data_IF_802188006131
#
_entry.id   IF_802188006131
#
_cell.length_a   1.000
_cell.length_b   1.000
_cell.length_c   1.000
_cell.angle_alpha   90.00
_cell.angle_beta   90.00
_cell.angle_gamma   90.00
#
_symmetry.space_group_name_H-M   'P 1'
#
loop_
_entity.id
_entity.type
_entity.pdbx_description
1 polymer ?
#
# COMPACT_ATOMS: atom_id res chain seq x y z
N UNK A 1 -24.17 7.02 -4.28
CA UNK A 1 -24.04 6.40 -5.22
C UNK A 1 -23.52 6.45 -6.64
N UNK A 2 -24.41 6.87 -7.14
CA UNK A 2 -24.25 7.37 -8.90
C UNK A 2 -22.51 7.85 -9.20
N UNK A 3 -22.05 9.06 -8.39
CA UNK A 3 -21.34 10.00 -8.28
C UNK A 3 -19.82 9.10 -8.08
N UNK A 4 -19.90 8.08 -6.97
CA UNK A 4 -18.44 7.44 -6.60
C UNK A 4 -18.61 6.56 -7.93
N UNK A 5 -19.20 5.71 -8.80
CA UNK A 5 -19.43 4.88 -9.86
C UNK A 5 -18.38 5.29 -10.79
N UNK A 6 -19.12 6.55 -11.00
CA UNK A 6 -18.80 7.24 -12.74
C UNK A 6 -17.21 7.92 -12.45
N UNK A 7 -16.95 8.31 -11.14
CA UNK A 7 -15.33 8.80 -10.80
C UNK A 7 -14.40 7.84 -10.48
N UNK A 8 -14.96 5.85 -10.06
CA UNK A 8 -14.31 5.05 -10.13
C UNK A 8 -14.16 4.48 -11.55
N UNK A 9 -15.14 4.79 -12.99
CA UNK A 9 -14.71 4.23 -13.91
C UNK A 9 -14.35 5.42 -14.70
N UNK A 10 -14.14 6.68 -14.45
CA UNK A 10 -13.03 7.49 -14.86
C UNK A 10 -11.65 7.51 -14.75
N UNK A 11 -11.65 7.19 -13.96
CA UNK A 11 -9.90 6.36 -12.55
C UNK A 11 -9.85 5.39 -13.29
N UNK A 12 -10.36 4.42 -13.69
CA UNK A 12 -10.13 2.97 -13.60
C UNK A 12 -8.51 2.61 -14.00
N UNK A 13 -8.24 3.55 -15.26
CA UNK A 13 -6.75 2.86 -15.69
C UNK A 13 -5.77 3.41 -14.75
N UNK A 14 -6.18 4.50 -13.64
CA UNK A 14 -5.28 5.04 -12.97
C UNK A 14 -4.89 4.00 -11.45
N UNK A 15 -6.54 3.26 -11.05
CA UNK A 15 -7.10 1.99 -10.09
C UNK A 15 -5.91 0.90 -10.36
N UNK A 16 -6.32 0.57 -12.01
CA UNK A 16 -5.35 -0.61 -12.78
C UNK A 16 -4.13 -0.61 -12.38
N UNK A 17 -3.38 0.79 -12.61
CA UNK A 17 -2.09 1.34 -12.60
C UNK A 17 -1.87 0.78 -11.10
N UNK A 18 -2.08 1.12 -10.58
CA UNK A 18 -1.66 0.80 -9.10
C UNK A 18 -1.69 -0.62 -8.24
N UNK A 19 -2.84 -1.05 -9.00
CA UNK A 19 -2.75 -2.58 -8.78
C UNK A 19 -1.72 -3.58 -9.05
N UNK A 20 -1.57 -2.94 -10.58
CA UNK A 20 -0.30 -3.85 -11.21
C UNK A 20 0.85 -3.23 -10.70
N UNK A 21 0.74 -2.17 -9.80
CA UNK A 21 2.58 -1.32 -9.33
C UNK A 21 2.73 -1.81 -8.00
N UNK A 22 0.87 -2.77 -7.56
CA UNK A 22 1.59 -3.84 -6.07
C UNK A 22 1.73 -4.93 -6.56
N UNK A 23 1.10 -5.45 -7.50
CA UNK A 23 1.43 -7.09 -7.91
C UNK A 23 2.94 -6.89 -8.53
N UNK A 24 3.34 -5.94 -9.71
CA UNK A 24 4.92 -6.13 -9.68
C UNK A 24 5.89 -5.91 -8.27
N UNK A 25 5.18 -5.11 -7.21
CA UNK A 25 5.96 -4.82 -5.78
C UNK A 25 6.03 -6.31 -5.04
N UNK A 26 4.76 -7.33 -5.49
CA UNK A 26 4.83 -7.82 -4.14
C UNK A 26 5.47 -9.12 -5.02
N UNK A 27 5.90 -9.62 -6.46
CA UNK A 27 6.70 -10.31 -7.08
C UNK A 27 8.33 -9.75 -6.75
N UNK A 28 8.58 -8.36 -6.96
CA UNK A 28 9.69 -7.62 -6.66
C UNK A 28 10.50 -7.85 -5.04
N UNK A 29 9.53 -8.11 -4.44
CA UNK A 29 9.62 -8.29 -2.80
C UNK A 29 9.86 -9.61 -2.14
N UNK A 30 8.66 -10.41 -2.98
CA UNK A 30 9.13 -11.99 -3.09
C UNK A 30 10.53 -12.39 -3.37
N UNK A 31 11.46 -12.02 -4.31
CA UNK A 31 12.60 -11.98 -4.94
C UNK A 31 13.59 -11.75 -3.88
N UNK A 32 13.80 -10.86 -3.81
CA UNK A 32 14.40 -9.99 -2.93
C UNK A 32 14.87 -10.79 -1.42
N UNK A 33 13.56 -10.44 -0.81
CA UNK A 33 13.40 -11.36 0.54
C UNK A 33 13.71 -12.31 0.74
N UNK A 34 13.53 -13.43 -0.36
CA UNK A 34 13.37 -14.60 -0.29
C UNK A 34 14.78 -15.00 -0.73
N UNK A 35 16.02 -14.23 -1.16
CA UNK A 35 16.70 -14.42 -1.34
C UNK A 35 17.78 -13.86 -0.13
N UNK A 36 17.20 -12.91 0.81
CA UNK A 36 17.92 -12.90 1.82
C UNK A 36 18.03 -13.72 3.26
N UNK A 37 16.65 -14.23 3.11
CA UNK A 37 16.14 -15.49 3.81
C UNK A 37 17.02 -16.43 3.64
N UNK A 38 17.27 -16.81 2.16
CA UNK A 38 18.17 -18.03 1.57
C UNK A 38 19.41 -18.32 2.14
N UNK A 39 19.79 -16.79 2.30
CA UNK A 39 21.06 -16.57 3.04
C UNK A 39 21.12 -16.93 4.43
N UNK A 40 20.22 -16.87 5.67
CA UNK A 40 19.82 -16.77 6.54
C UNK A 40 20.39 -15.48 7.43
N UNK A 41 20.36 -14.79 6.50
CA UNK A 41 20.76 -13.28 7.98
C UNK A 41 20.22 -12.43 8.04
N UNK A 42 19.24 -12.34 9.18
CA UNK A 42 18.07 -11.49 9.40
C UNK A 42 17.86 -9.89 9.22
N UNK A 43 19.18 -9.50 9.17
CA UNK A 43 19.87 -7.99 9.50
C UNK A 43 19.53 -7.61 7.93
N UNK A 44 20.35 -8.48 6.68
CA UNK A 44 20.18 -8.35 5.31
C UNK A 44 18.79 -8.28 5.47
N UNK A 45 17.99 -9.34 5.99
CA UNK A 45 16.35 -8.88 5.20
C UNK A 45 15.83 -8.50 6.07
N UNK A 46 15.71 -7.72 6.85
CA UNK A 46 14.99 -6.46 7.55
C UNK A 46 15.71 -5.38 6.72
N UNK A 47 16.71 -5.40 6.12
CA UNK A 47 17.58 -3.57 5.63
C UNK A 47 16.67 -4.00 3.92
N UNK A 48 16.75 -5.14 3.02
CA UNK A 48 16.14 -5.32 2.10
C UNK A 48 14.66 -5.16 2.11
N UNK A 49 14.15 -5.60 3.41
CA UNK A 49 13.06 -5.57 3.27
C UNK A 49 12.24 -3.29 3.82
N UNK A 50 13.50 -2.99 4.21
CA UNK A 50 13.09 -1.42 4.68
C UNK A 50 13.21 -0.54 2.84
N UNK A 51 14.40 -1.13 1.95
CA UNK A 51 14.41 -0.91 1.00
C UNK A 51 13.39 -1.04 0.11
N UNK A 52 12.83 -2.11 -0.11
CA UNK A 52 11.69 -2.53 -0.98
C UNK A 52 9.92 -1.76 -0.70
N UNK A 53 10.17 -1.64 1.02
CA UNK A 53 9.05 -0.68 1.18
C UNK A 53 9.09 1.05 0.87
N UNK A 54 10.04 0.92 1.06
CA UNK A 54 10.86 2.64 0.53
C UNK A 54 10.36 2.78 -1.30
N UNK A 55 10.95 1.55 -1.91
CA UNK A 55 10.43 1.74 -3.45
C UNK A 55 9.36 1.43 -3.79
N UNK A 56 8.39 0.51 -2.82
CA UNK A 56 6.88 1.01 -3.26
C UNK A 56 6.73 2.08 -2.71
N UNK A 57 6.79 2.94 -1.54
CA UNK A 57 6.19 4.24 -1.64
C UNK A 57 6.22 5.39 -2.56
N UNK A 58 7.51 5.17 -3.13
CA UNK A 58 7.88 6.24 -3.73
C UNK A 58 6.93 5.98 -5.30
N UNK A 59 6.94 4.75 -5.65
CA UNK A 59 6.08 4.53 -6.92
C UNK A 59 4.63 4.90 -6.75
N UNK A 60 4.00 4.49 -5.55
CA UNK A 60 2.63 5.29 -4.62
C UNK A 60 2.51 6.79 -4.66
N UNK A 61 3.94 7.39 -4.66
CA UNK A 61 3.91 8.59 -4.23
C UNK A 61 4.41 9.08 -5.73
N UNK A 62 4.73 8.57 -6.92
CA UNK A 62 4.89 9.39 -7.91
C UNK A 62 3.50 8.91 -8.97
N UNK A 63 2.66 7.97 -8.87
CA UNK A 63 1.36 7.60 -9.45
C UNK A 63 0.58 8.31 -8.93
N UNK A 64 0.59 8.94 -7.46
CA UNK A 64 -0.84 10.12 -6.68
C UNK A 64 0.21 11.02 -7.68
N UNK A 65 1.14 11.49 -7.78
CA UNK A 65 1.57 13.06 -8.15
C UNK A 65 0.97 13.01 -9.36
N UNK A 66 1.35 12.15 -10.53
CA UNK A 66 0.97 12.26 -11.64
C UNK A 66 -0.91 12.61 -11.56
N UNK A 67 -1.72 11.77 -11.41
CA UNK A 67 -2.59 12.02 -10.87
C UNK A 67 -3.03 12.80 -10.39
N UNK A 68 -2.75 13.52 -9.41
CA UNK A 68 -3.01 15.09 -8.91
C UNK A 68 -2.42 16.01 -9.90
N UNK A 69 -1.06 15.60 -10.83
CA UNK A 69 -1.18 17.23 -11.58
C UNK A 69 -2.32 16.95 -13.01
N UNK A 70 -2.49 15.62 -13.39
CA UNK A 70 -3.42 15.69 -14.40
C UNK A 70 -4.57 16.24 -14.10
N UNK A 71 -5.31 16.54 -12.62
CA UNK A 71 -6.61 16.90 -12.21
C UNK A 71 -6.55 18.41 -12.06
N UNK A 72 -4.89 18.81 -11.42
CA UNK A 72 -4.71 20.18 -11.90
C UNK A 72 -5.00 20.60 -12.63
N UNK A 73 -4.82 20.74 -14.13
CA UNK A 73 -4.88 20.86 -15.31
C UNK A 73 -6.29 20.96 -15.60
N UNK A 74 -7.35 20.06 -14.89
CA UNK A 74 -9.12 20.08 -15.06
C UNK A 74 -9.56 21.22 -14.02
N UNK A 75 -8.95 21.40 -13.06
CA UNK A 75 -9.24 22.41 -12.32
C UNK A 75 -8.96 23.62 -12.40
N UNK A 76 -7.88 24.43 -13.15
CA UNK A 76 -7.35 25.60 -13.75
C UNK A 76 -7.98 25.66 -14.73
N UNK A 77 -8.66 24.58 -15.56
CA UNK A 77 -10.02 25.21 -16.63
C UNK A 77 -10.93 24.92 -15.81
N UNK A 78 -11.66 25.04 -14.64
CA UNK A 78 -13.14 25.50 -14.66
C UNK A 78 -13.65 24.37 -14.25
N UNK A 79 -13.26 23.02 -15.01
CA UNK A 79 -13.84 21.29 -15.20
C UNK A 79 -13.95 20.76 -14.28
N UNK A 80 -13.27 20.80 -12.70
CA UNK A 80 -13.32 19.98 -12.13
C UNK A 80 -13.45 21.21 -10.50
N UNK A 81 -13.77 20.35 -9.35
CA UNK A 81 -13.86 21.34 -8.22
C UNK A 81 -12.50 20.63 -7.38
N UNK A 82 -11.71 21.45 -6.75
CA UNK A 82 -10.66 20.93 -5.68
C UNK A 82 -10.96 19.92 -4.82
N UNK A 83 -10.77 18.43 -5.11
CA UNK A 83 -10.92 17.55 -4.01
C UNK A 83 -9.68 17.37 -3.04
N UNK A 84 -9.21 17.56 -2.07
CA UNK A 84 -8.27 17.06 -1.48
C UNK A 84 -7.52 15.80 -0.67
N UNK A 85 -8.82 15.20 -0.31
CA UNK A 85 -9.13 13.88 0.20
C UNK A 85 -9.44 12.54 -1.18
N UNK A 86 -9.19 13.04 -2.29
CA UNK A 86 -9.16 12.31 -3.69
C UNK A 86 -8.19 11.24 -3.27
N UNK A 87 -7.00 11.72 -3.14
CA UNK A 87 -5.61 10.99 -2.84
C UNK A 87 -6.11 9.42 -1.84
N UNK A 88 -6.47 9.79 -0.88
CA UNK A 88 -6.84 8.85 0.41
C UNK A 88 -7.90 8.02 -0.69
N UNK A 89 -9.15 8.59 -0.68
CA UNK A 89 -9.99 7.64 -1.38
C UNK A 89 -9.52 6.65 -2.84
N UNK A 90 -8.57 7.22 -3.58
CA UNK A 90 -8.55 6.12 -4.52
C UNK A 90 -7.46 4.94 -4.29
N UNK A 91 -6.48 5.79 -2.70
CA UNK A 91 -5.34 4.91 -2.49
C UNK A 91 -6.23 3.90 -1.50
N UNK A 92 -7.65 4.21 -0.96
CA UNK A 92 -8.45 3.05 -0.38
C UNK A 92 -9.04 2.10 -0.74
N UNK A 93 -9.32 2.85 -2.29
CA UNK A 93 -9.96 2.07 -2.63
C UNK A 93 -8.80 0.72 -4.01
N UNK A 94 -7.63 1.84 -3.84
CA UNK A 94 -6.36 0.41 -5.06
C UNK A 94 -6.16 -0.57 -3.60
N UNK A 95 -6.26 -0.23 -2.50
CA UNK A 95 -5.78 -1.39 -1.37
C UNK A 95 -7.22 -2.25 -0.67
N UNK A 96 -8.35 -2.24 -1.37
CA UNK A 96 -9.43 -2.84 -1.01
C UNK A 96 -9.22 -4.01 -0.84
N UNK A 97 -8.97 -4.33 -1.62
CA UNK A 97 -8.57 -5.93 -1.52
C UNK A 97 -7.81 -6.38 -0.51
N UNK A 98 -6.59 -5.59 -0.02
CA UNK A 98 -5.99 -5.46 1.07
C UNK A 98 -6.60 -5.42 2.82
N UNK A 99 -7.65 -4.34 2.39
CA UNK A 99 -8.22 -4.00 3.97
C UNK A 99 -9.50 -4.82 4.11
N UNK A 100 -10.02 -5.65 2.69
CA UNK A 100 -11.06 -6.81 2.86
C UNK A 100 -9.96 -7.72 3.52
N UNK A 101 -8.73 -8.33 3.05
CA UNK A 101 -7.85 -9.43 3.74
C UNK A 101 -7.86 -9.77 5.00
N UNK A 102 -7.58 -7.97 5.83
CA UNK A 102 -6.82 -7.86 6.54
C UNK A 102 -8.18 -7.98 7.73
N UNK A 103 -9.43 -7.09 7.12
CA UNK A 103 -10.51 -7.66 8.27
C UNK A 103 -10.72 -8.76 8.37
N UNK A 104 -10.97 -9.84 7.64
CA UNK A 104 -11.04 -11.26 7.94
C UNK A 104 -10.43 -11.76 8.23
N UNK A 105 -8.90 -11.53 8.58
CA UNK A 105 -7.96 -11.66 9.28
C UNK A 105 -8.07 -11.74 11.04
N UNK A 106 -8.72 -10.66 10.97
CA UNK A 106 -9.16 -9.71 12.22
C UNK A 106 -10.49 -10.37 13.07
N UNK A 107 -11.74 -10.76 12.42
CA UNK A 107 -12.63 -11.62 12.29
C UNK A 107 -12.18 -12.78 12.50
N UNK A 108 -11.30 -13.71 11.90
CA UNK A 108 -10.86 -15.13 12.20
C UNK A 108 -10.03 -15.33 13.69
N UNK A 109 -9.55 -13.85 13.86
CA UNK A 109 -8.88 -13.87 15.19
C UNK A 109 -9.37 -14.33 16.33
N UNK A 110 -10.85 -12.95 16.28
CA UNK A 110 -11.59 -12.74 17.26
C UNK A 110 -12.20 -14.26 17.31
N UNK A 111 -12.43 -15.53 16.94
CA UNK A 111 -12.92 -16.48 16.93
C UNK A 111 -11.69 -17.82 17.64
N UNK A 112 -10.95 -17.29 17.76
CA UNK A 112 -9.67 -18.08 17.36
C UNK A 112 -9.63 -19.08 18.67
N UNK A 113 -10.23 -18.57 19.84
CA UNK A 113 -10.13 -19.39 21.16
C UNK A 113 -11.25 -19.76 21.26
N UNK A 114 -12.17 -19.59 20.58
CA UNK A 114 -13.64 -20.53 20.38
C UNK A 114 -13.50 -21.82 19.65
N UNK A 115 -12.23 -22.35 19.58
CA UNK A 115 -11.96 -23.19 18.23
C UNK A 115 -12.32 -24.77 18.82
N UNK A 116 -12.83 -25.36 19.32
CA UNK A 116 -13.91 -26.20 19.92
C UNK A 116 -15.53 -25.70 19.56
N UNK A 117 -15.86 -24.53 19.36
CA UNK A 117 -17.35 -24.31 18.38
C UNK A 117 -17.53 -23.46 16.82
N UNK A 118 -15.85 -23.04 16.64
CA UNK A 118 -15.70 -22.42 15.59
C UNK A 118 -14.70 -22.37 14.85
N UNK A 119 -14.69 -23.85 14.32
CA UNK A 119 -13.63 -24.03 13.27
C UNK A 119 -12.86 -23.83 12.32
N UNK A 120 -14.30 -22.57 11.86
CA UNK A 120 -14.10 -22.22 10.42
C UNK A 120 -13.05 -20.51 10.93
N UNK A 121 -13.42 -20.50 11.82
CA UNK A 121 -12.44 -18.83 12.48
C UNK A 121 -10.99 -18.93 12.44
N UNK A 122 -10.51 -20.08 12.71
CA UNK A 122 -9.05 -20.46 12.43
C UNK A 122 -8.12 -20.67 11.06
N UNK A 123 -9.37 -21.56 10.38
CA UNK A 123 -8.84 -21.62 9.14
C UNK A 123 -9.03 -19.91 7.81
N UNK A 124 -10.16 -18.93 8.64
CA UNK A 124 -10.30 -18.10 7.82
C UNK A 124 -9.16 -16.91 8.56
N UNK A 125 -8.84 -17.25 9.63
CA UNK A 125 -7.16 -16.77 10.04
C UNK A 125 -6.23 -16.57 9.08
N UNK A 126 -5.88 -17.98 9.44
CA UNK A 126 -4.47 -18.18 8.35
C UNK A 126 -5.28 -18.24 7.09
N UNK A 127 -5.80 -18.21 6.50
CA UNK A 127 -5.74 -18.16 5.00
C UNK A 127 -5.72 -16.44 4.40
N UNK A 128 -6.93 -15.75 5.21
CA UNK A 128 -6.74 -14.37 5.30
C UNK A 128 -5.26 -13.50 5.51
N UNK A 129 -4.77 -13.59 6.38
CA UNK A 129 -3.03 -13.41 6.44
C UNK A 129 -2.70 -13.95 5.65
N UNK A 130 -2.38 -15.32 4.84
CA UNK A 130 -1.45 -15.78 4.36
C UNK A 130 -1.34 -15.17 2.80
N UNK A 131 -2.88 -15.22 2.55
CA UNK A 131 -2.76 -13.97 1.08
C UNK A 131 -2.47 -12.72 1.61
N UNK A 132 -3.04 -12.04 2.69
CA UNK A 132 -2.19 -10.55 2.74
C UNK A 132 -0.67 -10.57 2.73
N UNK A 133 0.32 -11.47 3.33
CA UNK A 133 1.16 -11.71 3.52
C UNK A 133 2.04 -11.72 2.38
N UNK A 134 1.36 -12.70 1.55
CA UNK A 134 1.87 -12.87 0.09
C UNK A 134 1.74 -11.92 -1.33
N UNK A 135 0.81 -11.10 -0.68
CA UNK A 135 0.29 -9.89 -1.18
C UNK A 135 0.91 -8.58 -0.85
N UNK A 136 1.33 -8.63 0.29
CA UNK A 136 2.67 -7.50 1.08
C UNK A 136 4.24 -8.15 1.32
N UNK A 137 4.35 -9.24 0.30
CA UNK A 137 5.50 -10.03 0.60
C UNK A 137 6.93 -8.83 1.30
N UNK A 138 6.89 -7.52 0.24
CA UNK A 138 7.98 -6.64 0.98
C UNK A 138 7.55 -5.82 2.44
N UNK A 139 6.87 -6.35 3.07
CA UNK A 139 6.76 -6.24 4.50
C UNK A 139 7.31 -7.11 5.64
N UNK A 140 7.55 -8.44 4.69
CA UNK A 140 7.85 -9.45 5.74
C UNK A 140 9.32 -9.42 6.42
N UNK A 141 10.34 -9.00 6.01
CA UNK A 141 11.06 -8.48 7.50
C UNK A 141 10.55 -7.51 8.26
N UNK A 142 10.15 -6.78 7.96
CA UNK A 142 9.39 -5.52 8.91
C UNK A 142 8.44 -6.47 9.83
N UNK A 143 7.65 -7.29 9.22
CA UNK A 143 6.82 -8.13 10.20
C UNK A 143 7.67 -9.04 11.51
N UNK A 144 8.56 -9.35 10.96
CA UNK A 144 9.65 -10.40 11.25
C UNK A 144 10.27 -9.64 12.81
N UNK A 145 10.79 -8.32 12.15
CA UNK A 145 11.35 -7.43 13.19
C UNK A 145 10.53 -6.72 14.37
N UNK A 146 9.04 -6.93 14.01
CA UNK A 146 7.94 -6.69 15.18
C UNK A 146 7.27 -7.57 16.21
N UNK A 147 7.51 -8.42 15.41
CA UNK A 147 7.03 -10.10 15.93
C UNK A 147 7.51 -10.25 17.48
N UNK A 148 8.75 -9.96 17.62
CA UNK A 148 8.97 -10.53 19.18
C UNK A 148 8.14 -9.12 20.21
N UNK A 149 7.65 -8.39 19.57
CA UNK A 149 7.17 -7.27 20.49
C UNK A 149 5.86 -6.62 21.10
N UNK A 150 5.13 -7.56 19.93
CA UNK A 150 3.64 -7.71 19.73
C UNK A 150 2.92 -8.73 19.48
N UNK A 151 3.65 -10.16 19.74
CA UNK A 151 3.48 -11.56 19.90
C UNK A 151 1.89 -11.65 20.74
N UNK A 152 1.13 -12.02 20.39
CA UNK A 152 -0.03 -13.14 20.84
C UNK A 152 0.13 -14.42 21.26
N UNK A 153 -0.18 -15.36 22.28
CA UNK A 153 -0.18 -16.48 22.05
C UNK A 153 -1.42 -16.75 21.23
N UNK A 154 -1.24 -17.88 20.78
CA UNK A 154 -2.15 -18.98 19.60
C UNK A 154 -2.94 -19.97 20.22
N UNK A 155 -3.84 -20.80 20.04
CA UNK A 155 -4.39 -21.87 20.55
C UNK A 155 -3.52 -23.36 20.96
N UNK A 156 -2.54 -22.91 19.84
CA UNK A 156 -1.50 -24.43 20.14
C UNK A 156 0.03 -24.23 20.70
N UNK A 157 0.36 -22.88 21.55
CA UNK A 157 1.12 -22.56 22.09
C UNK A 157 2.16 -21.98 21.37
N UNK A 158 1.90 -21.89 20.35
CA UNK A 158 2.62 -21.10 19.22
C UNK A 158 2.24 -19.48 19.51
N UNK A 159 3.21 -18.99 19.06
CA UNK A 159 3.11 -16.75 19.00
C UNK A 159 2.68 -16.27 17.35
N UNK A 160 2.13 -15.27 16.91
CA UNK A 160 2.07 -14.77 16.07
C UNK A 160 1.96 -13.12 16.44
N UNK A 161 2.27 -12.49 15.56
CA UNK A 161 1.56 -11.03 15.23
C UNK A 161 0.55 -10.58 15.52
N UNK A 162 -0.18 -9.58 16.33
CA UNK A 162 -1.80 -9.56 16.58
C UNK A 162 -2.11 -9.04 14.52
N UNK A 163 -3.20 -9.61 14.10
CA UNK A 163 -4.02 -9.13 13.06
C UNK A 163 -3.99 -7.93 12.48
N UNK A 164 -4.11 -7.01 13.92
CA UNK A 164 -4.29 -5.76 13.74
C UNK A 164 -3.23 -4.69 13.31
N UNK A 165 -1.82 -5.08 13.42
CA UNK A 165 -1.02 -5.20 12.71
C UNK A 165 -1.02 -4.59 10.93
N UNK A 166 -1.60 -5.58 10.36
CA UNK A 166 -2.27 -5.68 9.07
C UNK A 166 -2.71 -4.38 8.04
N UNK A 167 -3.66 -4.08 9.74
CA UNK A 167 -4.67 -2.52 9.11
C UNK A 167 -3.56 -1.37 9.06
N UNK A 168 -2.19 -1.25 10.22
CA UNK A 168 -1.06 -0.44 10.58
C UNK A 168 -0.94 -0.18 9.43
N UNK A 169 -0.21 -1.38 9.00
CA UNK A 169 0.78 -1.71 7.84
C UNK A 169 0.36 -0.66 6.45
N UNK A 170 -1.08 -0.74 6.26
CA UNK A 170 -1.56 -0.12 5.06
C UNK A 170 -1.24 1.16 4.98
N UNK A 171 -1.14 2.05 6.34
CA UNK A 171 -1.49 3.55 6.79
C UNK A 171 0.01 3.99 5.70
N UNK A 172 1.10 3.40 6.09
CA UNK A 172 2.14 4.19 4.98
C UNK A 172 1.90 3.77 3.42
N UNK A 173 1.08 3.74 2.81
CA UNK A 173 0.90 3.39 1.39
C UNK A 173 -0.24 4.63 1.27
N UNK A 174 -0.93 4.55 2.51
CA UNK A 174 -1.81 5.43 2.00
C UNK A 174 -1.52 6.84 2.46
N UNK A 175 -0.40 7.04 3.29
CA UNK A 175 -0.12 8.92 3.73
C UNK A 175 0.65 9.19 2.43
N UNK A 176 1.49 7.97 1.64
CA UNK A 176 1.89 8.06 0.38
C UNK A 176 1.40 8.48 -0.97
N UNK A 177 0.13 7.91 -1.01
CA UNK A 177 -1.02 8.31 -1.59
C UNK A 177 -1.24 9.80 -1.76
N UNK A 178 -1.59 10.11 -0.38
CA UNK A 178 -2.92 11.61 -0.01
C UNK A 178 -1.56 12.56 -0.13
N UNK A 179 -0.28 12.49 0.03
CA UNK A 179 1.18 13.16 -0.19
C UNK A 179 1.00 13.27 -1.13
N UNK A 180 1.21 12.24 -2.53
CA UNK A 180 1.44 11.94 -3.89
C UNK A 180 0.62 13.05 -4.59
N UNK A 181 -0.67 12.90 -4.28
CA UNK A 181 -1.72 13.83 -4.90
C UNK A 181 -2.14 15.15 -4.74
N UNK A 182 -1.74 15.54 -2.83
CA UNK A 182 -1.75 16.67 -2.86
C UNK A 182 -0.70 17.87 -3.29
N UNK A 183 0.51 17.16 -3.25
CA UNK A 183 1.65 17.78 -3.89
C UNK A 183 1.55 17.74 -5.25
N UNK A 184 0.71 16.64 -6.00
CA UNK A 184 0.44 17.00 -7.23
C UNK A 184 -0.44 18.34 -7.67
N UNK A 185 -1.47 18.07 -6.93
CA UNK A 185 -2.84 19.08 -6.93
C UNK A 185 -1.99 20.30 -7.00
N UNK A 186 -0.95 20.86 -6.25
CA UNK A 186 -0.19 21.95 -5.77
C UNK A 186 1.10 22.75 -6.51
N UNK A 187 1.24 21.27 -7.46
CA UNK A 187 2.45 21.79 -8.38
C UNK A 187 3.98 21.79 -7.58
N UNK A 188 3.47 21.09 -6.43
CA UNK A 188 4.89 21.10 -5.61
C UNK A 188 5.49 19.61 -5.90
N UNK A 189 6.96 19.65 -6.52
CA UNK A 189 7.82 18.45 -7.00
C UNK A 189 8.75 18.01 -5.86
N UNK A 190 9.00 17.37 -5.24
CA UNK A 190 10.05 16.92 -4.01
C UNK A 190 11.11 16.89 -5.04
N UNK A 191 11.42 16.54 -6.32
CA UNK A 191 12.63 17.10 -7.16
C UNK A 191 12.71 18.10 -7.31
N UNK A 192 11.72 19.11 -7.51
CA UNK A 192 11.96 20.56 -7.58
C UNK A 192 13.10 20.93 -5.95
N UNK A 193 12.75 20.41 -4.39
CA UNK A 193 13.25 20.56 -4.22
C UNK A 193 14.62 20.15 -3.90
N UNK A 194 14.96 19.27 -4.77
CA UNK A 194 16.40 18.76 -5.30
C UNK A 194 16.86 19.80 -6.14
N UNK A 195 15.76 20.95 -6.51
CA UNK A 195 16.76 21.85 -7.62
C UNK A 195 16.95 21.68 -9.13
N UNK A 196 16.01 20.31 -9.75
CA UNK A 196 16.05 19.58 -11.71
C UNK A 196 15.19 20.47 -12.21
N UNK A 197 15.58 22.04 -12.52
CA UNK A 197 14.48 22.17 -13.53
C UNK A 197 14.46 21.14 -14.65
N UNK A 198 12.86 21.69 -15.23
CA UNK A 198 12.52 21.02 -16.36
C UNK A 198 13.25 21.34 -17.56
N UNK A 199 13.86 21.16 -17.98
CA UNK A 199 13.66 21.18 -19.75
C UNK A 199 12.53 21.20 -20.31
N UNK A 200 12.09 22.87 -20.17
CA UNK A 200 11.19 23.53 -21.07
C UNK A 200 11.47 23.12 -22.57
N UNK A 201 10.38 22.70 -22.98
CA UNK A 201 10.23 21.98 -24.49
C UNK A 201 9.46 23.89 -25.03
N UNK A 202 10.04 25.02 -24.54
CA UNK A 202 9.39 25.94 -24.83
C UNK A 202 10.28 27.48 -25.59
N UNK A 203 11.40 26.73 -25.53
CA UNK A 203 12.11 27.78 -26.89
C UNK A 203 12.33 27.17 -28.15
N UNK A 204 11.34 26.73 -28.69
CA UNK A 204 11.02 27.08 -30.51
C UNK A 204 9.37 27.54 -30.33
N UNK A 205 9.56 29.20 -30.04
CA UNK A 205 8.96 30.03 -31.82
C UNK A 205 8.98 31.14 -31.08
N UNK A 206 10.29 32.14 -30.66
CA UNK A 206 10.28 33.35 -31.06
C UNK A 206 11.53 33.56 -31.93
#
# INVERSE_FOLDING_TARGET
MKHIVTAIKENTSTLLSFIVAQLGMMIFGLVVIGACIGIGNTTLTIVASLFTIGFYLALLYNKAWLMGAKDRIRIDGGRLEPMPLKGLLIGALANLLNLVLAILANIGFAFLKADDVFHWGNQLYYTAKGLWRFLHSFYIGVLNLLQPFFQVPLTDGLFDIHPLWLLILLLPGLTACTAGYLMGSNNLRILGFFGIPMLSSDTKNR
#
